data_IF_122144153727
#
_entry.id   IF_122144153727
#
_cell.length_a   1.000
_cell.length_b   1.000
_cell.length_c   1.000
_cell.angle_alpha   90.00
_cell.angle_beta   90.00
_cell.angle_gamma   90.00
#
_symmetry.space_group_name_H-M   'P 1'
#
loop_
_entity.id
_entity.type
_entity.pdbx_description
1 polymer ?
#
# COMPACT_ATOMS: atom_id res chain seq x y z
N UNK A 1 -38.43 -7.28 28.54
CA UNK A 1 -37.89 -7.27 27.06
C UNK A 1 -36.93 -5.97 26.72
N UNK A 2 -36.72 -4.72 27.43
CA UNK A 2 -35.57 -4.06 27.15
C UNK A 2 -33.82 -4.41 27.12
N UNK A 3 -34.17 -5.44 28.01
CA UNK A 3 -32.68 -5.84 28.76
C UNK A 3 -32.08 -6.66 27.82
N UNK A 4 -32.89 -7.77 27.01
CA UNK A 4 -32.40 -8.32 26.02
C UNK A 4 -31.73 -7.46 24.62
N UNK A 5 -32.64 -6.72 23.94
CA UNK A 5 -32.31 -5.85 22.95
C UNK A 5 -30.91 -4.88 23.66
N UNK A 6 -30.73 -4.08 24.69
CA UNK A 6 -29.20 -3.94 25.34
C UNK A 6 -28.31 -5.00 25.04
N UNK A 7 -28.59 -6.26 25.85
CA UNK A 7 -27.23 -7.22 25.62
C UNK A 7 -26.87 -7.08 23.95
N UNK A 8 -27.71 -7.98 22.94
CA UNK A 8 -27.88 -7.57 21.71
C UNK A 8 -26.58 -6.73 20.92
N UNK A 9 -27.23 -5.72 21.58
CA UNK A 9 -25.97 -4.59 20.90
C UNK A 9 -25.13 -4.28 21.46
N UNK A 10 -25.28 -4.61 22.66
CA UNK A 10 -23.60 -4.69 23.42
C UNK A 10 -22.75 -6.15 22.71
N UNK A 11 -23.13 -6.84 21.80
CA UNK A 11 -22.89 -8.05 21.52
C UNK A 11 -22.81 -7.64 20.03
N UNK A 12 -22.61 -6.82 19.23
CA UNK A 12 -22.16 -5.99 18.22
C UNK A 12 -20.69 -6.30 17.92
N UNK A 13 -19.95 -7.26 17.76
CA UNK A 13 -18.56 -7.26 17.42
C UNK A 13 -18.29 -6.19 16.20
N UNK A 14 -17.07 -5.10 16.91
CA UNK A 14 -17.59 -4.13 15.70
C UNK A 14 -16.16 -4.66 14.69
N UNK A 15 -16.70 -4.64 13.61
CA UNK A 15 -15.65 -5.00 12.03
C UNK A 15 -15.07 -3.27 12.12
N UNK A 16 -13.36 -3.70 12.18
CA UNK A 16 -12.47 -2.53 12.48
C UNK A 16 -12.24 -2.25 10.81
N UNK A 17 -12.56 -1.62 9.82
CA UNK A 17 -12.18 -1.38 8.64
C UNK A 17 -10.73 -0.48 8.94
N UNK A 18 -9.49 -0.97 8.17
CA UNK A 18 -8.90 -0.42 7.33
C UNK A 18 -8.53 0.07 5.98
N UNK A 19 -8.59 1.47 5.73
CA UNK A 19 -8.43 2.27 4.68
C UNK A 19 -7.25 2.42 4.16
N UNK A 20 -6.81 1.88 2.71
CA UNK A 20 -5.24 2.23 1.88
C UNK A 20 -6.07 3.25 0.87
N UNK A 21 -5.71 4.39 0.57
CA UNK A 21 -5.74 5.45 -0.48
C UNK A 21 -4.70 5.74 -1.04
N UNK A 22 -4.64 5.24 -2.90
CA UNK A 22 -3.32 5.52 -3.76
C UNK A 22 -4.14 6.04 -4.74
N UNK A 23 -3.81 6.45 -5.79
CA UNK A 23 -3.69 7.34 -7.03
C UNK A 23 -4.62 5.77 -7.88
N UNK A 24 -5.48 6.24 -8.62
CA UNK A 24 -6.35 5.20 -9.66
C UNK A 24 -5.44 4.44 -10.60
N UNK A 25 -4.83 5.41 -11.39
CA UNK A 25 -3.99 5.49 -12.37
C UNK A 25 -2.81 6.46 -12.42
N UNK A 26 -1.53 6.10 -13.23
CA UNK A 26 -0.45 6.85 -13.95
C UNK A 26 -0.24 6.78 -15.07
N UNK A 27 -0.26 7.66 -15.94
CA UNK A 27 0.88 7.30 -17.26
C UNK A 27 2.13 8.48 -17.27
N UNK A 28 3.75 7.22 -17.60
CA UNK A 28 4.39 7.82 -17.39
C UNK A 28 5.48 7.70 -18.45
N UNK A 29 6.02 8.54 -19.44
CA UNK A 29 6.70 8.45 -20.37
C UNK A 29 8.50 7.51 -19.66
N UNK A 30 8.54 6.54 -21.17
CA UNK A 30 10.38 6.07 -20.41
C UNK A 30 11.02 6.93 -19.77
N UNK A 31 11.64 6.69 -18.76
CA UNK A 31 12.85 6.96 -18.53
C UNK A 31 12.23 8.01 -17.25
N UNK A 32 11.29 8.09 -16.80
CA UNK A 32 10.66 9.14 -15.74
C UNK A 32 10.58 8.74 -14.98
N UNK A 33 10.43 9.35 -13.17
CA UNK A 33 10.33 9.08 -12.01
C UNK A 33 8.93 8.75 -11.96
N UNK A 34 8.76 7.81 -11.07
CA UNK A 34 7.93 7.38 -10.50
C UNK A 34 7.44 7.26 -9.07
N UNK A 35 6.32 8.14 -8.40
CA UNK A 35 5.64 8.54 -7.06
C UNK A 35 4.53 7.80 -6.90
N UNK A 36 4.62 6.88 -6.20
CA UNK A 36 3.17 6.44 -6.09
C UNK A 36 2.72 6.44 -4.33
N UNK A 37 1.72 7.41 -3.77
CA UNK A 37 1.52 7.69 -2.24
C UNK A 37 0.82 6.98 -1.96
N UNK A 38 0.81 6.15 -0.85
CA UNK A 38 -0.73 5.55 -0.34
C UNK A 38 -0.61 6.20 1.35
N UNK A 39 -2.21 6.64 1.38
CA UNK A 39 -2.24 6.84 2.43
C UNK A 39 -3.27 5.86 3.48
N UNK A 40 -3.00 5.52 4.77
CA UNK A 40 -3.13 4.58 5.22
C UNK A 40 -4.49 5.59 6.56
N UNK A 41 -5.02 4.53 7.18
CA UNK A 41 -5.78 5.00 8.14
C UNK A 41 -5.42 4.72 9.50
N UNK A 42 -4.45 3.79 9.41
CA UNK A 42 -3.74 2.92 10.71
C UNK A 42 -2.51 3.89 11.42
N UNK A 43 -1.81 3.77 12.34
CA UNK A 43 -0.77 3.85 12.54
C UNK A 43 0.31 3.28 12.18
N UNK A 44 1.68 3.89 11.31
CA UNK A 44 2.62 3.05 10.66
C UNK A 44 3.66 2.80 11.69
N UNK A 45 3.35 3.27 12.95
CA UNK A 45 4.68 3.24 13.94
C UNK A 45 4.42 1.78 14.78
N UNK A 46 2.72 1.33 14.27
CA UNK A 46 2.52 -0.07 15.18
C UNK A 46 2.42 -1.26 13.77
N UNK A 47 2.65 -0.83 12.91
CA UNK A 47 1.94 -1.34 11.58
C UNK A 47 2.31 -1.28 10.41
N UNK A 48 2.94 -2.70 9.87
CA UNK A 48 3.89 -2.96 8.30
C UNK A 48 2.93 -2.85 7.31
N UNK A 49 3.30 -1.88 6.39
CA UNK A 49 2.55 -1.49 5.09
C UNK A 49 3.69 -2.18 3.98
N UNK A 50 3.12 -2.74 2.91
CA UNK A 50 3.80 -3.56 2.05
C UNK A 50 3.21 -2.79 1.03
N UNK A 51 3.99 -3.06 -0.46
CA UNK A 51 4.00 -2.68 -1.67
C UNK A 51 4.24 -3.89 -2.64
N UNK A 52 3.06 -4.23 -3.41
CA UNK A 52 3.32 -5.26 -4.04
C UNK A 52 2.79 -5.05 -5.88
N UNK A 53 3.48 -5.34 -6.66
CA UNK A 53 2.92 -5.33 -7.94
C UNK A 53 2.40 -6.56 -8.70
N UNK A 54 1.69 -6.69 -9.85
CA UNK A 54 1.23 -7.21 -11.17
C UNK A 54 1.64 -7.27 -12.22
N UNK A 55 2.92 -7.44 -12.63
CA UNK A 55 3.07 -7.12 -14.04
C UNK A 55 1.95 -8.29 -15.29
N UNK A 56 1.59 -7.19 -16.10
CA UNK A 56 0.34 -8.18 -17.64
C UNK A 56 1.02 -9.69 -17.34
N UNK A 57 0.18 -10.16 -17.37
CA UNK A 57 0.03 -11.65 -17.56
C UNK A 57 1.00 -12.65 -16.62
N UNK A 58 1.64 -11.89 -15.33
CA UNK A 58 2.30 -12.59 -14.34
C UNK A 58 1.00 -12.54 -12.91
N UNK A 59 1.90 -13.35 -12.07
CA UNK A 59 1.47 -13.29 -10.92
C UNK A 59 1.82 -12.13 -9.75
N UNK A 60 1.35 -11.60 -8.95
CA UNK A 60 1.80 -10.77 -7.48
C UNK A 60 3.13 -10.98 -6.88
N UNK A 61 3.63 -10.08 -7.26
CA UNK A 61 5.23 -9.84 -6.61
C UNK A 61 5.41 -9.09 -5.39
N UNK A 62 5.72 -9.60 -4.15
CA UNK A 62 6.15 -8.50 -3.12
C UNK A 62 7.54 -7.52 -3.60
N UNK A 63 7.58 -6.33 -3.42
CA UNK A 63 7.95 -5.55 -3.52
C UNK A 63 8.97 -4.98 -2.45
N UNK A 64 7.87 -4.89 -1.48
CA UNK A 64 8.97 -4.09 -0.04
C UNK A 64 7.70 -4.32 1.28
N UNK A 65 8.46 -4.80 2.48
CA UNK A 65 7.49 -4.59 3.61
C UNK A 65 8.06 -3.31 4.56
N UNK A 66 7.33 -2.48 4.69
CA UNK A 66 8.17 -0.92 4.90
C UNK A 66 9.02 -0.57 4.03
N UNK A 67 10.43 0.12 4.08
CA UNK A 67 11.38 0.37 4.23
C UNK A 67 11.92 -0.61 3.25
N UNK A 68 11.84 -2.19 3.95
CA UNK A 68 13.08 -2.76 3.09
C UNK A 68 12.43 -3.61 1.80
N UNK A 69 12.76 -3.30 0.61
CA UNK A 69 12.81 -3.71 -0.46
C UNK A 69 12.90 -4.46 -1.08
N UNK A 70 12.47 -5.94 -1.75
CA UNK A 70 13.18 -6.86 -2.24
C UNK A 70 14.64 -6.64 -2.79
N UNK A 71 15.80 -7.51 -3.09
CA UNK A 71 16.79 -7.04 -3.47
C UNK A 71 17.48 -7.13 -5.18
N UNK A 72 16.27 -7.69 -5.77
CA UNK A 72 16.53 -7.78 -7.05
C UNK A 72 15.78 -6.19 -7.84
N UNK A 73 15.22 -5.60 -7.08
CA UNK A 73 14.34 -4.18 -7.36
C UNK A 73 15.04 -2.81 -6.63
N UNK A 74 16.26 -3.01 -5.55
CA UNK A 74 16.56 -2.13 -4.58
C UNK A 74 17.25 -0.79 -6.04
N UNK A 75 18.00 -1.61 -7.03
CA UNK A 75 18.55 -0.74 -7.79
C UNK A 75 17.78 0.41 -8.50
N UNK A 76 16.43 0.07 -8.34
CA UNK A 76 15.26 0.78 -8.87
C UNK A 76 14.52 2.15 -8.53
N UNK A 77 13.89 0.81 -7.32
CA UNK A 77 12.78 1.00 -6.35
C UNK A 77 13.06 1.44 -4.84
N UNK A 78 12.66 2.36 -4.43
CA UNK A 78 12.85 2.61 -2.82
C UNK A 78 11.35 3.11 -2.21
N UNK A 79 10.91 2.99 -0.98
CA UNK A 79 10.17 3.04 -0.33
C UNK A 79 10.42 4.31 0.84
N UNK A 80 9.71 5.03 0.97
CA UNK A 80 9.49 6.48 2.52
C UNK A 80 8.27 6.22 3.06
N UNK A 81 8.53 5.98 4.59
CA UNK A 81 7.45 5.94 5.02
C UNK A 81 7.71 7.19 6.17
N UNK A 82 6.50 7.78 6.05
CA UNK A 82 5.98 9.08 6.95
C UNK A 82 4.82 9.13 7.95
N UNK A 83 5.57 8.27 9.45
CA UNK A 83 4.16 8.25 10.46
C UNK A 83 3.81 9.26 10.85
N UNK A 84 4.27 10.61 10.91
CA UNK A 84 3.87 11.43 10.77
C UNK A 84 1.99 11.90 10.49
N UNK A 85 1.84 11.73 9.15
CA UNK A 85 1.20 11.54 8.13
C UNK A 85 0.93 10.44 7.60
N UNK A 86 0.75 9.60 8.03
CA UNK A 86 0.56 8.25 7.82
C UNK A 86 0.54 7.53 6.22
N UNK A 87 1.57 8.28 5.92
CA UNK A 87 1.94 7.78 4.53
C UNK A 87 3.01 7.14 4.14
N UNK A 88 2.68 5.86 2.86
CA UNK A 88 3.69 5.07 2.71
C UNK A 88 3.86 5.88 1.10
N UNK A 89 5.24 5.78 0.43
CA UNK A 89 5.08 6.30 -0.51
C UNK A 89 6.56 5.50 -1.61
N UNK A 90 5.96 5.25 -2.65
CA UNK A 90 6.76 4.13 -3.45
C UNK A 90 7.39 4.91 -4.51
N UNK A 91 8.71 4.77 -4.44
CA UNK A 91 9.85 6.31 -5.87
C UNK A 91 9.92 4.87 -6.81
N UNK A 92 10.01 5.19 -7.72
CA UNK A 92 10.86 4.46 -8.79
C UNK A 92 11.61 5.34 -9.64
N UNK A 93 12.92 5.10 -10.03
CA UNK A 93 13.67 5.44 -11.35
C UNK A 93 13.89 5.18 -12.57
N UNK A 94 14.34 6.04 -13.55
CA UNK A 94 14.02 5.46 -15.00
C UNK A 94 13.38 4.45 -15.15
N UNK A 95 12.20 4.86 -15.13
CA UNK A 95 10.74 3.36 -15.39
C UNK A 95 10.77 3.48 -16.99
N UNK A 96 10.43 1.85 -17.10
CA UNK A 96 10.70 1.47 -18.50
C UNK A 96 9.47 1.17 -19.13
N UNK A 97 9.26 0.37 -20.24
CA UNK A 97 7.27 0.02 -20.46
C UNK A 97 7.52 -1.55 -19.63
N UNK A 98 8.16 -2.53 -19.62
CA UNK A 98 8.66 -3.44 -18.81
C UNK A 98 8.31 -3.36 -17.47
N UNK A 99 8.67 -2.10 -16.83
CA UNK A 99 7.79 -1.87 -15.24
C UNK A 99 6.44 -1.91 -15.37
N UNK A 100 5.26 -1.62 -16.24
CA UNK A 100 4.14 -1.36 -16.56
C UNK A 100 3.38 -2.63 -15.60
N UNK A 101 2.86 -2.26 -14.67
CA UNK A 101 2.25 -3.65 -13.85
C UNK A 101 1.11 -2.59 -13.20
N UNK A 102 0.44 -3.49 -12.46
CA UNK A 102 -1.04 -2.93 -11.10
C UNK A 102 0.03 -2.67 -9.85
N UNK A 103 0.18 -1.69 -9.32
CA UNK A 103 1.11 -1.70 -8.12
C UNK A 103 -0.46 -1.11 -7.27
N UNK A 104 0.48 -2.00 -5.79
CA UNK A 104 -1.18 -2.12 -4.71
C UNK A 104 0.08 -1.83 -3.43
N UNK A 105 -0.58 -0.74 -2.60
CA UNK A 105 -0.33 -0.85 -0.74
C UNK A 105 -1.25 -1.68 -0.11
N UNK A 106 -0.34 -2.61 0.35
CA UNK A 106 -1.26 -3.41 0.67
C UNK A 106 -0.85 -4.08 2.59
N UNK A 107 -1.63 -4.16 3.08
CA UNK A 107 -1.77 -4.70 4.45
C UNK A 107 -2.92 -5.44 4.86
#
# INVERSE_FOLDING_TARGET
>A
MLSVALLLLLAASCVKCEQLTQPASMLLQPGQRLTITCQVSYSLSTYYTAWIRQPAGKVLEWMSLDTDVKDSLKNKFSVELDSSSNTVTLKGQNLQPEDTALYYCAR
#
